data_IF_888535118622
#
_entry.id   IF_888535118622
#
_cell.length_a   1.000
_cell.length_b   1.000
_cell.length_c   1.000
_cell.angle_alpha   90.00
_cell.angle_beta   90.00
_cell.angle_gamma   90.00
#
_symmetry.space_group_name_H-M   'P 1'
#
loop_
_entity.id
_entity.type
_entity.pdbx_description
1 polymer ?
#
# COMPACT_ATOMS: atom_id res chain seq x y z
N UNK A 1 -0.95 34.01 -13.29
CA UNK A 1 -2.17 32.49 -13.09
C UNK A 1 -1.75 31.77 -14.61
N UNK A 2 -0.74 30.65 -14.24
CA UNK A 2 -0.06 30.05 -14.98
C UNK A 2 -0.79 28.95 -14.92
N UNK A 3 -1.38 28.41 -16.38
CA UNK A 3 -2.38 26.99 -16.37
C UNK A 3 -1.70 26.14 -16.44
N UNK A 4 -1.47 25.65 -15.46
CA UNK A 4 -1.31 23.91 -15.43
C UNK A 4 -1.67 23.01 -16.55
N UNK A 5 -0.94 23.27 -17.70
CA UNK A 5 -1.62 22.48 -18.85
C UNK A 5 -1.41 20.99 -18.20
N UNK A 6 -2.67 20.02 -17.58
CA UNK A 6 -2.80 19.10 -17.57
C UNK A 6 -2.96 18.19 -18.68
N UNK A 7 -1.77 17.93 -19.34
CA UNK A 7 -2.02 16.70 -20.41
C UNK A 7 -2.45 15.17 -20.08
N UNK A 8 -3.92 15.47 -20.27
CA UNK A 8 -4.55 14.24 -20.07
C UNK A 8 -4.62 13.88 -21.19
N UNK A 9 -3.66 12.23 -21.39
CA UNK A 9 -3.35 11.53 -22.94
C UNK A 9 -4.91 11.23 -23.45
N UNK A 10 -5.10 11.54 -24.51
CA UNK A 10 -5.82 11.54 -25.41
C UNK A 10 -6.38 9.69 -25.81
N UNK A 11 -5.61 9.36 -25.78
CA UNK A 11 -5.52 8.13 -25.85
C UNK A 11 -5.69 7.23 -24.79
N UNK A 12 -6.70 6.49 -24.50
CA UNK A 12 -6.98 5.39 -23.63
C UNK A 12 -6.24 4.10 -23.13
N UNK A 13 -4.92 4.43 -22.32
CA UNK A 13 -4.31 3.40 -22.25
C UNK A 13 -4.95 2.12 -21.99
N UNK A 14 -5.02 1.20 -22.72
CA UNK A 14 -5.38 -0.40 -22.57
C UNK A 14 -4.88 -0.54 -20.58
N UNK A 15 -6.04 -1.63 -20.14
CA UNK A 15 -5.72 -2.25 -19.45
C UNK A 15 -4.31 -3.01 -19.52
N UNK A 16 -3.77 -3.31 -18.42
CA UNK A 16 -2.79 -4.21 -17.76
C UNK A 16 -1.69 -3.73 -17.23
N UNK A 17 -0.37 -3.87 -16.96
CA UNK A 17 1.16 -3.85 -16.64
C UNK A 17 1.85 -2.45 -17.36
N UNK A 18 2.13 -1.84 -16.59
CA UNK A 18 3.37 -0.21 -17.33
C UNK A 18 4.23 -0.82 -16.07
N UNK A 19 5.11 -0.25 -16.51
CA UNK A 19 6.65 0.15 -15.86
C UNK A 19 6.76 1.55 -16.26
N UNK A 20 7.25 2.26 -15.22
CA UNK A 20 7.81 4.04 -15.46
C UNK A 20 9.43 3.89 -14.44
N UNK A 21 9.87 4.54 -15.70
CA UNK A 21 11.26 5.17 -14.61
C UNK A 21 11.49 6.00 -13.83
N UNK A 22 11.95 5.93 -12.41
CA UNK A 22 11.82 7.56 -11.79
C UNK A 22 13.50 7.71 -12.25
N UNK A 23 13.77 9.61 -12.60
CA UNK A 23 14.88 9.73 -12.97
C UNK A 23 15.90 9.89 -11.47
N UNK A 24 14.47 10.22 -10.44
CA UNK A 24 15.54 9.95 -8.72
C UNK A 24 16.06 8.76 -8.68
N UNK A 25 15.07 7.72 -9.21
CA UNK A 25 15.69 6.15 -8.55
C UNK A 25 16.00 5.33 -10.30
N UNK A 26 16.83 5.39 -10.41
CA UNK A 26 16.93 4.67 -12.19
C UNK A 26 16.93 2.95 -12.08
N UNK A 27 17.62 2.72 -10.74
CA UNK A 27 17.16 1.16 -10.52
C UNK A 27 15.93 0.86 -9.71
N UNK A 28 15.24 1.65 -9.25
CA UNK A 28 13.51 1.24 -8.61
C UNK A 28 12.91 1.49 -9.77
N UNK A 29 12.44 0.77 -10.59
CA UNK A 29 10.97 1.21 -11.46
C UNK A 29 9.64 0.83 -10.34
N UNK A 30 8.81 1.60 -11.11
CA UNK A 30 7.37 1.96 -10.49
C UNK A 30 6.61 0.76 -11.68
N UNK A 31 6.17 -0.25 -10.76
CA UNK A 31 5.24 -0.86 -11.76
C UNK A 31 3.63 -0.55 -11.52
N UNK A 32 2.80 -0.33 -12.57
CA UNK A 32 1.55 0.24 -12.37
C UNK A 32 0.84 -1.04 -13.39
N UNK A 33 -0.30 -0.64 -12.40
CA UNK A 33 -1.52 -1.88 -12.89
C UNK A 33 -3.02 -1.01 -12.96
N UNK A 34 -3.06 -0.79 -14.43
CA UNK A 34 -3.95 0.30 -15.24
C UNK A 34 -5.79 -0.97 -15.05
N UNK A 35 -6.61 -0.37 -14.40
CA UNK A 35 -8.12 -1.40 -14.14
C UNK A 35 -8.32 -1.29 -15.82
N UNK A 36 -9.65 -1.78 -15.85
CA UNK A 36 -10.26 -2.57 -17.06
C UNK A 36 -11.40 -1.16 -17.44
N UNK A 37 -11.06 -0.62 -18.48
CA UNK A 37 -11.96 0.09 -19.18
C UNK A 37 -11.29 1.51 -18.59
N UNK A 38 -10.41 1.87 -18.25
CA UNK A 38 -9.75 2.47 -17.46
C UNK A 38 -10.42 4.29 -18.31
N UNK A 39 -10.68 4.94 -17.42
CA UNK A 39 -11.70 6.35 -17.45
C UNK A 39 -10.69 7.48 -17.52
N UNK A 40 -10.06 8.03 -18.01
CA UNK A 40 -9.14 9.36 -17.65
C UNK A 40 -9.89 10.23 -17.00
N UNK A 41 -11.15 10.76 -16.82
CA UNK A 41 -11.85 11.97 -16.47
C UNK A 41 -12.55 11.27 -15.01
N UNK A 42 -12.47 10.20 -14.63
CA UNK A 42 -12.73 9.47 -13.05
C UNK A 42 -11.38 9.81 -12.00
N UNK A 43 -11.38 10.20 -11.12
CA UNK A 43 -10.39 10.20 -10.30
C UNK A 43 -10.34 8.94 -9.58
N UNK A 44 -9.53 8.17 -9.83
CA UNK A 44 -9.03 6.44 -9.56
C UNK A 44 -8.67 6.50 -8.22
N UNK A 45 -9.00 5.87 -7.14
CA UNK A 45 -8.11 5.72 -5.72
C UNK A 45 -6.67 4.80 -6.20
N UNK A 46 -5.94 5.16 -5.46
CA UNK A 46 -4.57 4.60 -5.52
C UNK A 46 -4.25 3.71 -4.54
N UNK A 47 -3.88 2.57 -5.11
CA UNK A 47 -3.50 1.76 -4.11
C UNK A 47 -1.75 1.42 -4.46
N UNK A 48 -0.85 1.71 -3.26
CA UNK A 48 0.25 1.69 -3.67
C UNK A 48 0.88 0.30 -2.57
N UNK A 49 1.54 -0.75 -3.37
CA UNK A 49 1.85 -2.15 -2.68
C UNK A 49 3.39 -2.04 -2.53
N UNK A 50 3.53 -2.96 -1.16
CA UNK A 50 4.70 -3.56 -0.70
C UNK A 50 5.49 -4.58 -0.52
N UNK A 51 5.60 -5.22 -1.76
CA UNK A 51 6.05 -6.95 -1.48
C UNK A 51 6.79 -7.21 -0.29
N UNK A 52 6.74 -8.36 -0.03
CA UNK A 52 7.58 -9.07 1.41
C UNK A 52 9.12 -9.35 0.86
N UNK A 53 9.27 -9.66 1.74
CA UNK A 53 10.75 -9.89 2.31
C UNK A 53 11.69 -11.11 0.56
N UNK A 54 12.36 -11.21 0.41
CA UNK A 54 12.67 -11.49 -1.08
C UNK A 54 11.25 -11.67 -2.21
N UNK A 55 10.45 -11.10 -2.14
CA UNK A 55 9.57 -10.59 -3.21
C UNK A 55 10.32 -9.61 -4.26
N UNK A 56 9.41 -8.96 -5.04
CA UNK A 56 9.78 -7.92 -5.96
C UNK A 56 8.48 -7.10 -6.41
N UNK A 57 8.69 -6.10 -7.41
CA UNK A 57 7.55 -5.51 -7.32
C UNK A 57 6.28 -6.16 -8.43
N UNK A 58 7.32 -6.32 -9.29
CA UNK A 58 5.99 -7.40 -10.15
C UNK A 58 5.27 -8.50 -9.49
N UNK A 59 6.05 -9.07 -8.39
CA UNK A 59 5.30 -10.38 -7.62
C UNK A 59 3.93 -9.72 -6.55
N UNK A 60 4.24 -8.65 -6.14
CA UNK A 60 3.22 -7.83 -5.54
C UNK A 60 1.50 -7.02 -6.44
N UNK A 61 2.30 -6.97 -7.26
CA UNK A 61 1.71 -6.26 -8.34
C UNK A 61 0.74 -7.19 -8.98
N UNK A 62 0.61 -8.61 -9.09
CA UNK A 62 -0.33 -9.58 -9.56
C UNK A 62 -1.31 -9.85 -8.38
N UNK A 63 -1.45 -9.43 -6.93
CA UNK A 63 -2.54 -8.71 -6.28
C UNK A 63 -3.56 -7.86 -6.95
N UNK A 64 -3.12 -7.03 -7.80
CA UNK A 64 -3.80 -5.81 -8.50
C UNK A 64 -5.16 -6.57 -8.74
N UNK A 65 -5.29 -7.02 -9.82
CA UNK A 65 -6.32 -7.59 -10.87
C UNK A 65 -7.20 -8.81 -9.77
N UNK A 66 -6.51 -9.11 -9.07
CA UNK A 66 -7.53 -9.69 -7.64
C UNK A 66 -7.95 -9.17 -6.25
N UNK A 67 -7.53 -8.26 -6.15
CA UNK A 67 -8.15 -7.16 -5.41
C UNK A 67 -8.94 -6.43 -6.28
N UNK A 68 -9.33 -5.77 -7.06
CA UNK A 68 -10.47 -5.44 -8.24
C UNK A 68 -9.58 -4.94 -9.89
N UNK A 69 -10.56 -5.31 -10.47
CA UNK A 69 -10.18 -4.95 -12.40
C UNK A 69 -10.61 -3.78 -12.48
N UNK A 70 -11.44 -3.21 -11.73
CA UNK A 70 -12.09 -2.37 -12.37
C UNK A 70 -12.14 -0.49 -11.16
N UNK A 71 -11.61 -0.78 -10.07
CA UNK A 71 -11.88 -0.12 -8.68
C UNK A 71 -10.72 1.21 -8.65
N UNK A 72 -9.77 0.51 -8.76
CA UNK A 72 -8.28 0.95 -8.48
C UNK A 72 -7.03 1.32 -9.71
N UNK A 73 -6.34 2.18 -9.10
CA UNK A 73 -4.89 2.39 -10.34
C UNK A 73 -4.39 1.86 -8.85
N UNK A 74 -3.90 0.55 -9.08
CA UNK A 74 -2.84 0.16 -8.15
C UNK A 74 -1.14 0.22 -9.09
N UNK A 75 -0.25 0.77 -7.93
CA UNK A 75 1.33 0.83 -8.43
C UNK A 75 1.67 0.02 -7.31
N UNK A 76 3.15 -0.62 -7.75
CA UNK A 76 4.46 -1.37 -6.53
C UNK A 76 5.81 -0.62 -6.66
N UNK A 77 6.33 -1.10 -5.56
CA UNK A 77 7.44 -0.53 -5.14
C UNK A 77 8.35 -1.51 -5.05
N UNK A 78 10.14 -1.20 -5.84
CA UNK A 78 10.93 -1.99 -5.34
C UNK A 78 11.39 -2.08 -4.16
N UNK A 79 11.75 -2.38 -3.24
CA UNK A 79 12.97 -2.79 -2.10
C UNK A 79 14.27 -1.80 -2.58
N UNK A 80 14.99 -1.84 -2.11
CA UNK A 80 16.30 -1.06 -2.41
C UNK A 80 17.32 -2.15 -2.10
N UNK A 81 17.54 -2.95 -1.42
CA UNK A 81 18.22 -4.00 -1.05
C UNK A 81 17.92 -5.47 -1.91
N UNK A 82 18.76 -6.34 -2.73
CA UNK A 82 18.55 -7.20 -3.28
C UNK A 82 19.17 -8.29 -2.38
N UNK A 83 18.61 -9.67 -2.51
CA UNK A 83 18.39 -10.90 -1.38
C UNK A 83 18.62 -12.25 -1.83
N UNK A 84 19.10 -12.04 -2.91
CA UNK A 84 19.53 -13.12 -4.07
C UNK A 84 18.21 -13.91 -5.36
N UNK A 85 18.55 -14.63 -5.39
CA UNK A 85 17.80 -15.15 -6.67
C UNK A 85 16.01 -16.20 -6.19
N UNK A 86 15.54 -16.01 -6.72
CA UNK A 86 14.31 -16.68 -6.67
C UNK A 86 14.27 -18.00 -7.19
N UNK A 87 12.99 -18.64 -6.67
CA UNK A 87 12.97 -20.13 -7.03
C UNK A 87 12.41 -19.70 -8.85
N UNK A 88 12.14 -18.52 -9.53
CA UNK A 88 11.59 -17.93 -10.58
C UNK A 88 12.68 -17.75 -11.28
N UNK A 89 14.27 -17.80 -10.80
CA UNK A 89 15.21 -17.54 -11.53
C UNK A 89 15.30 -15.75 -11.57
N UNK A 90 14.30 -15.23 -10.56
CA UNK A 90 14.51 -13.11 -10.88
C UNK A 90 15.31 -13.21 -9.96
N UNK A 91 15.63 -11.80 -9.49
CA UNK A 91 16.12 -11.39 -8.03
C UNK A 91 14.83 -10.50 -6.90
N UNK A 92 15.37 -11.58 -5.56
CA UNK A 92 14.51 -11.11 -4.91
C UNK A 92 15.09 -9.72 -4.02
N UNK A 93 13.71 -8.72 -3.17
CA UNK A 93 14.43 -7.62 -2.33
C UNK A 93 14.34 -7.38 -1.39
N UNK A 94 14.50 -6.58 -0.63
CA UNK A 94 14.08 -6.32 0.89
C UNK A 94 14.15 -5.21 1.07
N UNK A 95 13.30 -4.21 1.89
CA UNK A 95 13.34 -3.30 2.31
C UNK A 95 14.15 -3.26 3.37
N UNK A 96 14.67 -1.76 3.43
CA UNK A 96 15.68 -1.74 4.34
C UNK A 96 15.43 -1.30 5.95
N UNK A 97 16.02 -1.25 6.69
CA UNK A 97 15.93 -1.31 8.23
C UNK A 97 15.76 0.21 8.04
N UNK A 98 14.89 1.07 9.77
CA UNK A 98 14.88 2.10 9.87
C UNK A 98 16.08 3.06 9.41
N UNK A 99 17.31 3.06 8.85
CA UNK A 99 18.30 3.98 8.69
C UNK A 99 17.85 4.50 6.82
N UNK A 100 17.26 3.61 5.88
CA UNK A 100 16.68 4.24 5.20
C UNK A 100 15.34 4.89 4.85
N UNK A 101 14.40 5.22 5.48
CA UNK A 101 12.66 5.18 5.53
C UNK A 101 12.58 6.46 4.63
N UNK A 102 13.59 7.83 5.26
CA UNK A 102 13.98 9.03 4.22
C UNK A 102 13.79 8.56 3.11
N UNK A 103 14.50 8.02 2.23
CA UNK A 103 14.79 7.53 0.88
C UNK A 103 13.61 6.43 0.61
N UNK A 104 12.78 6.12 1.28
CA UNK A 104 11.42 5.02 0.80
C UNK A 104 10.72 5.86 0.72
N UNK A 105 10.30 6.35 1.78
CA UNK A 105 9.20 7.89 1.56
C UNK A 105 9.46 8.76 0.09
N UNK A 106 10.71 9.10 -0.19
CA UNK A 106 11.24 10.21 -1.13
C UNK A 106 10.67 9.25 -2.38
N UNK A 107 10.82 7.83 -2.04
CA UNK A 107 11.08 7.34 -3.52
C UNK A 107 9.21 7.17 -3.82
N UNK A 108 8.30 6.39 -2.72
CA UNK A 108 6.80 6.85 -2.52
C UNK A 108 6.38 7.45 -3.25
N UNK A 109 6.84 8.99 -2.36
CA UNK A 109 5.99 10.23 -2.74
C UNK A 109 6.45 10.81 -4.46
N UNK A 110 7.83 10.14 -4.91
CA UNK A 110 7.80 10.51 -6.63
C UNK A 110 6.97 9.70 -7.73
N UNK A 111 6.84 8.74 -7.02
CA UNK A 111 6.33 7.30 -7.68
C UNK A 111 4.50 7.85 -7.45
N UNK A 112 4.13 8.36 -6.62
CA UNK A 112 2.51 8.99 -6.33
C UNK A 112 2.95 10.25 -7.25
N UNK A 113 3.43 11.04 -7.55
CA UNK A 113 3.32 12.25 -8.11
C UNK A 113 3.13 12.00 -9.77
N UNK A 114 4.33 11.26 -10.15
CA UNK A 114 4.78 10.50 -11.64
C UNK A 114 3.34 9.90 -11.82
N UNK A 115 2.62 9.15 -11.04
CA UNK A 115 1.54 8.16 -11.50
C UNK A 115 0.50 9.42 -11.58
N UNK A 116 0.05 10.37 -10.84
CA UNK A 116 -0.97 11.24 -10.76
C UNK A 116 -0.76 12.61 -12.25
N UNK A 117 0.82 13.12 -12.43
CA UNK A 117 1.02 13.16 -13.83
C UNK A 117 0.56 12.68 -15.05
N UNK A 118 0.30 11.20 -14.71
CA UNK A 118 0.28 9.82 -16.37
C UNK A 118 -1.16 9.51 -16.22
N UNK A 119 -1.97 9.44 -14.78
CA UNK A 119 -3.13 9.12 -14.73
C UNK A 119 -3.99 10.03 -14.03
N UNK A 120 -5.78 9.62 -13.93
CA UNK A 120 -6.35 10.57 -13.13
C UNK A 120 -6.43 9.78 -11.43
N UNK A 121 -5.71 10.41 -10.84
CA UNK A 121 -5.51 9.42 -9.67
C UNK A 121 -6.36 10.75 -8.68
N UNK A 122 -7.28 10.00 -7.71
CA UNK A 122 -7.46 10.92 -6.72
C UNK A 122 -6.72 11.31 -5.43
N UNK A 123 -6.93 12.90 -5.14
CA UNK A 123 -6.17 13.16 -4.37
C UNK A 123 -5.90 12.96 -3.02
N UNK A 124 -6.81 12.55 -2.48
CA UNK A 124 -6.81 12.06 -1.30
C UNK A 124 -7.23 10.39 -0.40
N UNK A 125 -6.93 9.65 -1.77
CA UNK A 125 -7.82 8.55 -1.99
C UNK A 125 -6.49 7.33 -2.09
N UNK A 126 -5.27 8.01 -1.72
CA UNK A 126 -4.29 7.16 -1.30
C UNK A 126 -4.31 5.96 -0.64
N UNK A 127 -4.25 4.44 -0.79
CA UNK A 127 -4.14 3.90 0.19
C UNK A 127 -2.23 2.91 0.26
N UNK A 128 -1.70 2.69 1.36
CA UNK A 128 -0.95 1.83 1.32
C UNK A 128 -1.15 0.25 1.77
N UNK A 129 -0.39 -0.73 1.09
CA UNK A 129 -0.30 -1.62 1.26
C UNK A 129 0.59 -2.60 1.46
N UNK A 130 0.73 -3.62 2.22
CA UNK A 130 2.12 -4.25 2.43
C UNK A 130 1.84 -5.56 2.76
N UNK A 131 2.72 -6.82 2.44
CA UNK A 131 2.65 -8.05 2.80
C UNK A 131 4.32 -8.22 3.44
N UNK A 132 3.64 -9.20 4.73
CA UNK A 132 5.46 -9.46 5.40
C UNK A 132 6.09 -8.07 5.88
N UNK A 133 7.49 -8.09 5.34
CA UNK A 133 8.56 -7.46 5.83
C UNK A 133 7.13 -5.66 4.82
N UNK A 134 6.83 -5.77 4.08
CA UNK A 134 6.62 -4.59 3.47
C UNK A 134 5.48 -4.01 4.08
N UNK A 135 4.83 -4.77 4.74
CA UNK A 135 3.26 -4.53 5.94
C UNK A 135 4.45 -3.51 7.15
N UNK A 136 5.70 -3.73 7.53
CA UNK A 136 6.37 -2.69 8.43
C UNK A 136 6.47 -1.47 7.98
N UNK A 137 6.62 -1.92 6.06
CA UNK A 137 7.19 -0.28 5.25
C UNK A 137 5.97 0.05 5.06
N UNK A 138 4.62 -0.41 5.28
CA UNK A 138 3.66 0.60 5.29
C UNK A 138 3.20 0.88 6.54
N UNK A 139 3.48 0.75 7.35
CA UNK A 139 3.50 1.04 9.05
C UNK A 139 4.45 2.34 9.11
N UNK A 140 5.42 2.16 8.87
CA UNK A 140 6.60 3.40 8.98
C UNK A 140 5.87 4.45 8.47
N UNK A 141 5.46 4.38 6.97
CA UNK A 141 5.45 5.49 6.06
C UNK A 141 3.90 5.70 6.98
N UNK A 142 3.35 4.98 7.00
CA UNK A 142 1.69 5.87 7.44
C UNK A 142 1.68 6.68 8.91
N UNK A 143 2.58 6.15 9.48
CA UNK A 143 2.88 6.98 11.08
C UNK A 143 3.06 8.16 10.73
N UNK A 144 4.05 8.32 9.57
CA UNK A 144 4.88 9.73 9.19
C UNK A 144 3.77 10.46 8.64
N UNK A 145 2.81 9.93 7.83
CA UNK A 145 2.05 11.00 6.51
C UNK A 145 0.75 10.20 6.64
N UNK A 146 -0.16 9.90 8.05
CA UNK A 146 -1.68 9.68 8.40
C UNK A 146 -2.31 10.50 7.93
N UNK A 147 -1.81 11.92 7.54
CA UNK A 147 -3.14 13.00 6.88
C UNK A 147 -2.93 13.37 5.70
N UNK A 148 -1.67 12.38 4.60
CA UNK A 148 -1.75 11.99 3.35
C UNK A 148 -2.39 10.84 2.51
N UNK A 149 -2.72 9.95 3.88
CA UNK A 149 -3.08 8.54 3.05
C UNK A 149 -4.68 8.33 3.68
N UNK A 150 -5.49 7.87 3.14
CA UNK A 150 -7.01 7.12 3.02
C UNK A 150 -6.78 6.19 4.45
N UNK A 151 -5.21 5.56 4.18
CA UNK A 151 -5.71 4.65 4.99
C UNK A 151 -4.50 3.24 4.52
N UNK A 152 -3.90 2.21 5.13
CA UNK A 152 -3.20 1.10 4.86
C UNK A 152 -3.22 -0.10 5.41
N UNK A 153 -3.20 -0.97 5.18
CA UNK A 153 -3.41 -2.56 4.59
C UNK A 153 -1.97 -3.15 4.98
N UNK A 154 -1.67 -3.89 6.42
CA UNK A 154 -1.07 -5.27 6.29
C UNK A 154 -1.51 -6.15 6.32
N UNK A 155 -0.89 -7.31 5.58
CA UNK A 155 -0.86 -8.63 5.06
C UNK A 155 0.09 -9.30 5.47
N UNK A 156 0.07 -10.34 6.91
CA UNK A 156 0.91 -11.00 7.46
C UNK A 156 2.29 -10.26 7.86
N UNK A 157 2.22 -9.08 8.36
CA UNK A 157 3.33 -8.59 8.55
C UNK A 157 2.79 -7.67 10.31
N UNK A 158 4.07 -7.34 10.96
CA UNK A 158 3.62 -6.17 12.24
C UNK A 158 4.19 -5.18 12.18
N UNK A 159 3.99 -4.21 13.02
CA UNK A 159 4.09 -3.30 13.86
C UNK A 159 5.87 -3.11 13.88
N UNK A 160 6.39 -2.38 13.43
CA UNK A 160 7.48 -1.76 13.30
C UNK A 160 7.91 -1.92 14.59
N UNK A 161 8.97 -2.44 15.38
CA UNK A 161 9.11 -2.12 17.05
C UNK A 161 10.63 -1.62 17.25
N UNK A 162 11.15 -0.98 16.58
CA UNK A 162 12.91 -0.55 16.83
C UNK A 162 13.11 -0.58 18.39
N UNK A 163 13.80 -1.47 19.10
CA UNK A 163 14.03 -1.21 20.82
C UNK A 163 13.01 -1.32 21.74
N UNK A 164 11.75 -2.15 20.91
CA UNK A 164 10.74 -2.52 22.12
C UNK A 164 10.06 -1.62 22.04
N UNK A 165 10.51 0.25 21.36
CA UNK A 165 9.40 1.31 21.53
C UNK A 165 8.77 1.42 19.84
N UNK A 166 7.48 1.68 19.73
CA UNK A 166 6.77 2.34 18.85
C UNK A 166 7.48 3.58 17.93
N UNK A 167 7.32 3.59 16.35
CA UNK A 167 8.28 4.77 15.85
C UNK A 167 6.87 5.66 15.38
N UNK A 168 5.70 6.14 16.27
CA UNK A 168 4.77 7.07 16.17
C UNK A 168 4.61 7.67 17.27
N UNK A 169 3.94 8.94 17.24
CA UNK A 169 3.64 9.94 18.14
C UNK A 169 2.72 9.27 17.75
N UNK A 170 1.82 9.02 19.04
CA UNK A 170 0.21 8.44 19.55
C UNK A 170 -0.41 9.51 18.77
N UNK A 171 -0.68 11.26 18.80
CA UNK A 171 -1.30 11.93 17.99
C UNK A 171 -1.41 11.99 16.83
N UNK A 172 -0.61 11.36 15.97
CA UNK A 172 -0.64 10.94 14.10
C UNK A 172 -1.59 9.61 13.89
N UNK A 173 -1.98 9.20 14.85
CA UNK A 173 -2.33 7.86 14.63
C UNK A 173 -4.21 8.27 14.84
N UNK A 174 -4.22 9.09 15.15
CA UNK A 174 -5.87 9.43 15.55
C UNK A 174 -6.46 9.49 14.41
N UNK A 175 -7.30 8.35 14.48
CA UNK A 175 -8.42 8.49 12.85
C UNK A 175 -8.05 7.78 11.71
N UNK A 176 -6.41 7.76 11.91
CA UNK A 176 -5.87 6.43 10.72
C UNK A 176 -6.58 5.05 10.74
N UNK A 177 -7.27 5.04 9.71
CA UNK A 177 -7.81 4.09 8.97
C UNK A 177 -6.52 2.26 8.92
N UNK A 178 -7.08 1.49 9.41
CA UNK A 178 -6.08 0.52 9.34
C UNK A 178 -6.66 -1.02 9.40
N UNK A 179 -6.28 -1.76 8.40
CA UNK A 179 -6.79 -2.94 7.85
C UNK A 179 -5.40 -4.15 8.08
N UNK A 180 -5.42 -4.89 8.87
CA UNK A 180 -4.67 -5.76 9.52
C UNK A 180 -5.55 -7.20 9.47
N UNK A 181 -5.07 -8.06 7.85
CA UNK A 181 -5.47 -9.69 7.41
C UNK A 181 -4.24 -10.16 7.79
N UNK A 182 -4.30 -11.62 8.68
CA UNK A 182 -3.51 -12.09 9.70
C UNK A 182 -3.94 -13.69 9.53
N UNK A 183 -2.45 -14.45 8.77
CA UNK A 183 -2.57 -15.87 9.04
C UNK A 183 -2.27 -16.13 10.83
N UNK A 184 -3.39 -17.38 10.89
CA UNK A 184 -3.60 -18.04 12.30
C UNK A 184 -2.21 -18.83 12.96
N UNK A 185 -2.10 -19.35 11.94
CA UNK A 185 -0.44 -20.23 11.80
C UNK A 185 0.68 -19.14 11.68
N UNK A 186 0.79 -18.48 11.23
CA UNK A 186 1.85 -17.68 10.43
C UNK A 186 3.06 -17.62 11.74
N UNK A 187 4.01 -18.46 11.45
CA UNK A 187 5.27 -18.18 12.27
C UNK A 187 5.84 -17.20 12.23
N UNK A 188 6.55 -16.24 11.30
CA UNK A 188 7.26 -15.42 10.73
C UNK A 188 6.79 -14.27 12.00
N UNK A 189 5.14 -13.91 11.67
CA UNK A 189 4.61 -12.57 12.38
C UNK A 189 3.61 -13.53 12.96
N UNK A 190 3.56 -14.20 14.33
CA UNK A 190 2.91 -14.84 15.04
C UNK A 190 1.67 -14.10 15.01
N UNK A 191 -0.13 -14.73 14.88
CA UNK A 191 -0.65 -13.68 15.25
C UNK A 191 -1.21 -13.54 16.89
N UNK A 192 -0.63 -14.10 17.73
CA UNK A 192 -0.20 -13.54 19.06
C UNK A 192 0.34 -11.85 18.75
N UNK A 193 1.32 -11.85 18.53
CA UNK A 193 1.93 -10.64 17.83
C UNK A 193 0.67 -9.28 17.57
N UNK A 194 0.06 -10.12 15.79
CA UNK A 194 -0.69 -8.89 15.31
C UNK A 194 -1.82 -8.60 16.13
N UNK A 195 -2.25 -9.69 17.43
CA UNK A 195 -3.05 -9.10 18.42
C UNK A 195 -2.81 -8.21 18.99
N UNK A 196 -1.73 -8.38 19.29
CA UNK A 196 -1.06 -7.03 20.44
C UNK A 196 -0.55 -5.78 19.54
N UNK A 197 -0.18 -5.83 18.36
CA UNK A 197 -0.08 -4.87 17.55
C UNK A 197 -1.23 -4.13 17.14
N UNK A 198 -2.50 -4.67 17.02
CA UNK A 198 -3.79 -4.76 17.32
C UNK A 198 -4.45 -3.41 18.42
N UNK A 199 -3.99 -3.89 19.48
CA UNK A 199 -4.40 -3.49 20.95
C UNK A 199 -3.69 -1.89 20.84
N UNK A 200 -2.02 -1.93 20.30
CA UNK A 200 -1.39 -0.77 20.46
C UNK A 200 -2.05 0.08 19.61
N UNK A 201 -2.52 -0.04 18.02
CA UNK A 201 -2.88 0.97 17.46
C UNK A 201 -4.35 1.15 17.73
N UNK A 202 -4.94 0.54 18.18
CA UNK A 202 -6.15 0.87 18.61
C UNK A 202 -6.01 2.03 20.00
N UNK A 203 -5.11 1.35 21.13
CA UNK A 203 -4.94 2.42 22.32
C UNK A 203 -4.32 3.87 21.59
N UNK A 204 -3.94 3.58 20.30
CA UNK A 204 -3.26 5.10 19.95
C UNK A 204 -4.48 5.86 19.05
N UNK A 205 -5.65 5.21 19.19
CA UNK A 205 -6.57 6.24 18.89
C UNK A 205 -6.95 5.80 17.01
N UNK A 206 -6.59 4.75 16.52
CA UNK A 206 -6.57 4.39 15.11
C UNK A 206 -7.65 3.94 15.00
N UNK A 207 -8.24 3.96 13.98
CA UNK A 207 -9.57 2.86 13.20
C UNK A 207 -8.91 1.80 12.53
N UNK A 208 -8.92 0.80 13.68
CA UNK A 208 -8.14 -0.70 13.65
C UNK A 208 -8.96 -1.75 13.22
N UNK A 209 -8.90 -2.70 12.00
CA UNK A 209 -9.74 -3.92 11.94
C UNK A 209 -8.72 -4.94 11.61
N UNK A 210 -8.94 -6.18 12.17
CA UNK A 210 -8.00 -7.58 12.53
C UNK A 210 -8.70 -8.41 11.93
N UNK A 211 -8.44 -9.10 10.85
CA UNK A 211 -9.19 -10.27 10.25
C UNK A 211 -8.14 -11.67 10.29
N UNK A 212 -8.39 -12.19 11.35
CA UNK A 212 -7.71 -13.93 10.93
C UNK A 212 -8.23 -14.71 10.14
N UNK A 213 -6.82 -15.28 9.49
CA UNK A 213 -6.88 -16.19 7.76
C UNK A 213 -7.12 -17.56 8.41
N UNK A 214 -7.37 -18.84 7.78
CA UNK A 214 -6.63 -20.05 8.07
C UNK A 214 -5.89 -20.54 6.76
N UNK A 215 -4.47 -19.22 7.22
CA UNK A 215 -3.86 -19.77 6.68
C UNK A 215 -1.90 -19.39 7.51
N UNK A 216 -0.84 -19.75 6.34
CA UNK A 216 0.54 -19.48 7.46
C UNK A 216 0.94 -18.08 7.05
N UNK A 217 2.05 -17.87 6.78
CA UNK A 217 2.47 -16.63 6.16
C UNK A 217 1.63 -16.42 5.03
N UNK A 218 1.42 -17.28 4.31
CA UNK A 218 0.57 -16.76 2.82
C UNK A 218 -0.60 -16.40 2.38
N UNK A 219 -0.72 -15.42 1.60
CA UNK A 219 -1.61 -14.86 1.12
C UNK A 219 -2.75 -16.13 1.02
N UNK A 220 -4.22 -15.44 1.84
CA UNK A 220 -5.24 -15.83 1.37
C UNK A 220 -6.51 -15.74 0.62
N UNK A 221 -6.83 -16.34 -0.15
CA UNK A 221 -7.27 -15.57 -1.00
C UNK A 221 -8.54 -14.27 -0.38
N UNK A 222 -9.36 -14.92 0.57
CA UNK A 222 -10.39 -13.81 1.02
C UNK A 222 -9.44 -12.54 1.38
N UNK A 223 -8.04 -12.61 1.78
CA UNK A 223 -7.42 -11.14 2.25
C UNK A 223 -7.77 -10.25 1.22
N UNK A 224 -7.64 -10.87 -0.14
CA UNK A 224 -8.08 -9.85 -1.22
C UNK A 224 -9.02 -8.83 -1.10
N UNK A 225 -10.06 -10.38 -1.06
CA UNK A 225 -11.78 -9.55 -1.29
C UNK A 225 -11.87 -8.34 0.32
N UNK A 226 -11.58 -8.75 1.07
CA UNK A 226 -12.07 -8.69 2.17
C UNK A 226 -11.40 -7.07 2.25
N UNK A 227 -10.09 -7.06 1.83
CA UNK A 227 -9.34 -5.74 1.61
C UNK A 227 -9.94 -5.06 0.73
N UNK A 228 -10.57 -5.48 -0.35
CA UNK A 228 -11.22 -4.58 -1.44
C UNK A 228 -12.73 -4.08 -0.98
N UNK A 229 -13.41 -5.07 -0.11
CA UNK A 229 -14.52 -4.54 0.73
C UNK A 229 -14.18 -3.44 1.51
N UNK A 230 -13.50 -3.64 2.74
CA UNK A 230 -12.36 -2.29 3.39
C UNK A 230 -12.31 -1.14 2.86
N UNK A 231 -11.54 -1.65 1.70
CA UNK A 231 -11.32 0.05 0.93
C UNK A 231 -12.66 0.71 0.26
N UNK A 232 -13.25 -0.05 -0.04
CA UNK A 232 -14.67 0.59 -0.85
C UNK A 232 -15.19 1.16 0.13
N UNK A 233 -15.67 0.49 1.56
CA UNK A 233 -16.02 0.95 2.75
C UNK A 233 -15.41 2.54 3.08
N UNK A 234 -13.85 2.30 3.29
CA UNK A 234 -13.27 3.53 3.78
C UNK A 234 -13.28 4.65 2.40
N UNK A 235 -13.88 4.52 1.31
CA UNK A 235 -13.60 5.89 0.72
C UNK A 235 -15.51 6.41 0.62
N UNK A 236 -16.10 5.51 0.76
CA UNK A 236 -17.91 5.70 1.08
C UNK A 236 -18.32 6.34 2.23
N UNK A 237 -17.32 6.14 3.49
CA UNK A 237 -17.54 6.72 4.60
C UNK A 237 -16.58 8.59 4.42
N UNK A 238 -15.67 8.47 3.52
CA UNK A 238 -15.37 9.74 3.14
C UNK A 238 -16.40 10.91 3.03
N UNK A 239 -16.94 9.86 1.20
CA UNK A 239 -17.73 10.91 0.95
C UNK A 239 -18.76 11.17 1.17
N UNK A 240 -19.55 10.25 2.06
CA UNK A 240 -21.01 10.38 2.90
C UNK A 240 -20.63 11.90 4.25
N UNK A 241 -19.46 11.94 4.66
CA UNK A 241 -18.90 13.12 5.54
C UNK A 241 -19.01 14.57 4.54
N UNK A 242 -18.49 14.54 3.44
CA UNK A 242 -18.42 15.23 2.45
C UNK A 242 -19.66 15.97 1.97
N UNK A 243 -20.31 14.85 2.23
CA UNK A 243 -21.76 15.62 1.46
C UNK A 243 -23.03 15.62 2.98
N UNK A 244 -22.24 15.61 4.02
CA UNK A 244 -23.49 16.00 5.88
C UNK A 244 -24.71 14.76 5.86
N UNK A 245 -23.90 13.40 4.82
CA UNK A 245 -25.11 12.31 5.15
C UNK A 245 -24.37 11.86 6.68
N UNK A 246 -25.59 12.26 7.34
CA UNK A 246 -25.05 11.28 8.92
C UNK A 246 -26.29 10.32 8.70
#
# INVERSE_FOLDING_TARGET
MTEMNMYWRTDRPKEGFYTTQLASHPQRPVRTFLPNDYQPRYPYPLVVLFHGHGGSEDQVLRLAPKLSRRNYICISLRGPREVGIRPDGRVGFAWDDVNHEDETEEYLMRAVEETRRTYHVHSERVFLAGVGEGAGVAYRIAFRMADRIAGMIALNGAVPLPNGRPLFNLRTMRGLKVFMGHGIANTDATFARARRDYRLLYAAGADVQLVPYRTTHELHPEMTRDMNQWIMRAIHANTDLLLGKR
#
